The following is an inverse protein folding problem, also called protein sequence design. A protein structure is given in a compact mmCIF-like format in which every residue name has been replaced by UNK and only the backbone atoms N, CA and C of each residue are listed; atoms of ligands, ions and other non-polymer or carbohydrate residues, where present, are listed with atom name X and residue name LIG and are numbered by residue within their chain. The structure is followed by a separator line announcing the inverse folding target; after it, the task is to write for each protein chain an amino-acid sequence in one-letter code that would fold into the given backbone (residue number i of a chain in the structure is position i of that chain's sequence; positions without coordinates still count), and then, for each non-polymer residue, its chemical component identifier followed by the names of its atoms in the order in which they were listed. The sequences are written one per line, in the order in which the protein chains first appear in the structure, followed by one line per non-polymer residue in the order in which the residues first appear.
data_IF_383513515797
#
_entry.id   IF_383513515797
#
_cell.length_a   1.000
_cell.length_b   1.000
_cell.length_c   1.000
_cell.angle_alpha   90.00
_cell.angle_beta   90.00
_cell.angle_gamma   90.00
#
_symmetry.space_group_name_H-M   'P 1'
#
loop_
_entity.id
_entity.type
_entity.pdbx_description
1 polymer ?
#
# COMPACT_ATOMS: atom_id res chain seq x y z
N UNK A 1 56.69 -57.50 4.65
CA UNK A 1 56.53 -56.16 5.72
C UNK A 1 56.47 -55.58 4.84
N UNK A 2 55.38 -54.05 5.21
CA UNK A 2 55.13 -53.01 4.16
C UNK A 2 54.01 -52.99 3.87
N UNK A 3 53.04 -52.41 4.30
CA UNK A 3 51.64 -51.81 3.92
C UNK A 3 52.15 -50.60 2.94
N UNK A 4 50.81 -50.56 2.03
CA UNK A 4 49.85 -49.14 2.29
C UNK A 4 48.23 -48.83 1.64
N UNK A 5 47.41 -48.58 2.16
CA UNK A 5 46.02 -48.71 1.86
C UNK A 5 46.25 -47.04 0.69
N UNK A 6 45.41 -46.81 -0.08
CA UNK A 6 45.53 -45.57 -0.79
C UNK A 6 44.13 -46.06 -1.38
N UNK A 7 42.87 -45.99 -0.62
CA UNK A 7 41.96 -44.16 -0.56
C UNK A 7 41.47 -44.12 -1.84
N UNK A 8 39.75 -44.12 -2.17
CA UNK A 8 39.08 -44.05 -3.03
C UNK A 8 39.03 -42.16 -2.68
N UNK A 9 38.83 -41.80 -3.95
CA UNK A 9 38.38 -40.26 -4.07
C UNK A 9 36.50 -40.90 -4.90
N UNK A 10 35.43 -40.91 -4.29
CA UNK A 10 34.43 -40.40 -4.51
C UNK A 10 34.57 -38.87 -4.58
N UNK A 11 34.67 -37.80 -5.68
CA UNK A 11 34.12 -36.64 -6.13
C UNK A 11 32.76 -36.79 -5.89
N UNK A 12 32.34 -36.70 -4.69
CA UNK A 12 30.92 -36.03 -4.33
C UNK A 12 31.61 -34.48 -4.79
N UNK A 13 30.68 -33.91 -5.69
CA UNK A 13 30.59 -33.03 -6.02
C UNK A 13 29.50 -32.42 -5.56
N UNK A 14 29.50 -32.28 -4.41
CA UNK A 14 27.97 -31.24 -4.02
C UNK A 14 28.43 -29.85 -5.15
N UNK A 15 27.39 -30.18 -6.20
CA UNK A 15 26.82 -28.26 -6.65
C UNK A 15 26.10 -28.51 -5.64
N UNK A 16 26.27 -26.90 -5.08
CA UNK A 16 25.32 -25.87 -4.04
C UNK A 16 24.36 -25.73 -5.18
N UNK A 17 23.24 -26.42 -5.34
CA UNK A 17 21.71 -25.57 -6.28
C UNK A 17 22.48 -23.96 -5.85
N UNK A 18 22.62 -23.12 -6.93
CA UNK A 18 22.34 -21.83 -6.79
C UNK A 18 21.00 -21.59 -7.29
N UNK A 19 20.20 -21.62 -5.80
CA UNK A 19 18.95 -21.66 -5.99
C UNK A 19 18.71 -19.99 -6.35
N UNK A 20 18.21 -19.62 -7.73
CA UNK A 20 18.19 -18.12 -7.99
C UNK A 20 17.25 -17.33 -6.70
N UNK A 21 18.03 -16.41 -6.79
CA UNK A 21 16.84 -15.24 -5.81
C UNK A 21 15.30 -15.07 -6.07
N UNK A 22 15.09 -15.19 -4.84
CA UNK A 22 13.24 -15.30 -5.01
C UNK A 22 12.85 -13.93 -4.05
N UNK A 23 11.71 -13.27 -4.68
CA UNK A 23 10.87 -12.10 -3.94
C UNK A 23 10.41 -12.62 -1.95
N UNK A 24 11.27 -11.78 -1.38
CA UNK A 24 11.18 -11.63 0.03
C UNK A 24 9.35 -11.71 0.57
N UNK A 25 8.72 -11.17 -0.22
CA UNK A 25 7.35 -10.78 -0.32
C UNK A 25 6.52 -12.22 -0.89
N UNK A 26 6.98 -12.29 -2.03
CA UNK A 26 5.96 -13.62 -2.48
C UNK A 26 6.65 -14.96 -2.75
N UNK A 27 7.38 -14.94 -2.35
CA UNK A 27 8.48 -16.37 -2.83
C UNK A 27 8.34 -16.27 -4.01
N UNK A 28 8.33 -15.49 -5.13
CA UNK A 28 8.45 -15.87 -6.40
C UNK A 28 9.62 -15.30 -7.31
N UNK A 29 10.44 -15.82 -8.31
CA UNK A 29 11.75 -15.26 -8.76
C UNK A 29 11.55 -13.89 -9.11
N UNK A 30 12.81 -13.66 -9.66
CA UNK A 30 12.82 -12.59 -10.38
C UNK A 30 12.57 -13.01 -11.97
N UNK A 31 11.69 -12.23 -12.97
CA UNK A 31 12.12 -11.96 -14.74
C UNK A 31 12.26 -11.08 -15.00
N UNK A 32 12.90 -10.79 -16.19
CA UNK A 32 12.76 -9.82 -17.28
C UNK A 32 11.79 -8.50 -17.01
N UNK A 33 10.71 -8.75 -16.64
CA UNK A 33 9.71 -7.84 -16.70
C UNK A 33 9.59 -7.04 -15.17
N UNK A 34 9.94 -8.54 -14.51
CA UNK A 34 9.22 -8.14 -13.11
C UNK A 34 10.67 -8.53 -12.24
N UNK A 35 11.89 -7.33 -12.51
CA UNK A 35 12.72 -7.81 -11.42
C UNK A 35 13.21 -7.76 -10.48
N UNK A 36 14.00 -8.36 -9.73
CA UNK A 36 14.06 -8.53 -8.38
C UNK A 36 14.94 -7.41 -8.13
N UNK A 37 14.83 -6.33 -7.07
CA UNK A 37 15.11 -5.34 -6.15
C UNK A 37 15.92 -5.61 -4.88
N UNK A 38 17.23 -4.92 -4.55
CA UNK A 38 17.06 -4.63 -3.49
C UNK A 38 17.36 -3.81 -2.78
N UNK A 39 16.56 -2.56 -2.27
CA UNK A 39 16.01 -1.76 -1.90
C UNK A 39 17.02 -0.95 -0.84
N UNK A 40 17.64 -2.19 0.17
CA UNK A 40 18.85 -1.57 1.03
C UNK A 40 19.68 -2.59 1.21
N UNK A 41 20.36 -1.70 1.88
CA UNK A 41 21.83 -3.03 2.06
C UNK A 41 21.18 -4.65 3.02
N UNK A 42 20.22 -4.37 3.47
CA UNK A 42 19.95 -5.62 4.16
C UNK A 42 19.78 -7.06 2.98
N UNK A 43 21.17 -7.94 3.39
CA UNK A 43 21.49 -8.88 2.82
C UNK A 43 19.98 -10.12 2.69
N UNK A 44 20.16 -10.42 1.27
CA UNK A 44 19.43 -11.87 0.84
C UNK A 44 17.62 -11.63 1.48
N UNK A 45 17.42 -10.12 0.89
CA UNK A 45 16.10 -9.93 0.84
C UNK A 45 16.11 -9.18 -0.46
N UNK A 46 15.32 -9.72 -1.78
CA UNK A 46 15.54 -9.55 -2.86
C UNK A 46 13.80 -8.84 -2.95
N UNK A 47 13.18 -8.20 -3.47
CA UNK A 47 12.00 -7.60 -3.47
C UNK A 47 11.28 -7.42 -5.14
N UNK A 48 10.29 -7.51 -5.75
CA UNK A 48 9.77 -7.09 -6.97
C UNK A 48 9.20 -5.85 -6.37
N UNK A 49 9.47 -4.75 -7.21
CA UNK A 49 8.80 -3.25 -7.25
C UNK A 49 7.50 -3.32 -6.61
N UNK A 50 6.67 -4.09 -7.18
CA UNK A 50 5.26 -3.81 -6.96
C UNK A 50 4.63 -4.54 -5.63
N UNK A 51 5.65 -5.70 -5.06
CA UNK A 51 5.25 -6.36 -3.83
C UNK A 51 5.90 -5.01 -2.74
N UNK A 52 6.54 -4.47 -2.87
CA UNK A 52 7.55 -3.64 -2.19
C UNK A 52 6.63 -2.83 -2.11
N UNK A 53 5.96 -2.04 -2.98
CA UNK A 53 4.79 -0.96 -2.93
C UNK A 53 3.82 -1.29 -2.36
N UNK A 54 3.16 -2.66 -2.72
CA UNK A 54 2.06 -3.04 -2.07
C UNK A 54 2.17 -3.33 -0.44
N UNK A 55 3.62 -3.45 -0.27
CA UNK A 55 3.79 -3.71 1.49
C UNK A 55 3.98 -2.16 2.17
N UNK A 56 4.66 -1.23 1.01
CA UNK A 56 4.38 -0.12 2.15
C UNK A 56 3.10 0.28 1.87
N UNK A 57 2.34 0.57 1.10
CA UNK A 57 0.88 1.37 1.27
C UNK A 57 0.13 0.15 2.44
N UNK A 58 -0.02 -0.89 2.75
CA UNK A 58 -0.33 -2.04 3.78
C UNK A 58 -0.13 -1.48 5.44
N UNK A 59 1.57 -1.10 5.24
CA UNK A 59 2.60 -0.28 6.23
C UNK A 59 1.94 1.32 6.14
N UNK A 60 0.80 2.20 5.38
CA UNK A 60 0.83 3.21 5.98
C UNK A 60 0.35 3.40 7.00
N UNK A 61 0.88 4.84 7.51
CA UNK A 61 1.20 5.59 9.02
C UNK A 61 1.98 4.85 9.78
N UNK A 62 3.03 4.31 9.49
CA UNK A 62 3.76 3.33 10.22
C UNK A 62 5.65 4.07 9.60
N UNK A 63 6.26 3.58 10.30
CA UNK A 63 7.85 3.80 9.58
C UNK A 63 8.00 2.75 8.25
N UNK A 64 7.23 1.54 8.67
CA UNK A 64 7.53 0.63 7.46
C UNK A 64 7.19 0.97 6.05
N UNK A 65 6.08 2.12 6.05
CA UNK A 65 5.68 2.99 4.62
C UNK A 65 6.41 3.43 3.81
N UNK A 66 7.53 3.84 4.71
CA UNK A 66 9.32 5.40 4.09
C UNK A 66 10.54 4.21 4.62
N UNK A 67 10.32 3.13 5.43
CA UNK A 67 11.71 2.69 5.85
C UNK A 67 11.82 1.41 6.38
N UNK A 68 13.00 0.33 5.85
CA UNK A 68 12.91 -0.72 5.93
C UNK A 68 12.83 -0.90 7.67
N UNK A 69 12.19 -2.13 7.85
CA UNK A 69 11.87 -2.47 9.15
C UNK A 69 13.44 -3.20 9.60
N UNK A 70 14.25 -3.37 9.41
CA UNK A 70 15.37 -4.00 9.80
C UNK A 70 16.78 -2.99 10.12
N UNK A 71 16.97 -2.71 9.23
CA UNK A 71 17.82 -1.47 8.74
C UNK A 71 17.66 0.05 8.67
N UNK A 72 16.31 0.58 9.27
CA UNK A 72 15.85 1.79 8.56
C UNK A 72 16.24 2.90 7.96
N UNK A 73 16.90 2.37 6.80
CA UNK A 73 16.92 3.07 5.22
C UNK A 73 16.23 3.63 4.98
N UNK A 74 15.75 4.33 4.03
CA UNK A 74 15.02 4.95 3.40
C UNK A 74 14.26 4.02 1.88
N UNK A 75 13.33 3.65 1.63
CA UNK A 75 12.76 3.09 1.11
C UNK A 75 12.48 3.69 -0.26
N UNK A 76 12.15 3.20 -1.55
CA UNK A 76 11.94 3.56 -3.01
C UNK A 76 10.21 4.38 -2.17
N UNK A 77 9.44 5.74 -3.09
CA UNK A 77 8.81 5.65 -3.17
C UNK A 77 7.66 4.77 -3.92
N UNK A 78 6.68 4.55 -3.01
CA UNK A 78 5.80 3.11 -3.84
C UNK A 78 4.85 3.87 -4.71
N UNK A 79 4.35 5.57 -5.09
CA UNK A 79 3.64 5.79 -5.53
C UNK A 79 3.75 6.21 -6.90
N UNK A 80 4.86 6.33 -7.16
CA UNK A 80 5.48 5.97 -8.44
C UNK A 80 5.01 4.33 -8.64
N UNK A 81 4.99 3.56 -8.48
CA UNK A 81 4.53 2.40 -8.55
C UNK A 81 3.40 1.58 -8.17
N UNK A 82 2.54 2.34 -7.90
CA UNK A 82 1.02 1.82 -7.62
C UNK A 82 0.43 2.82 -8.24
N UNK A 83 0.34 4.37 -8.46
CA UNK A 83 -0.54 5.18 -8.75
C UNK A 83 0.48 5.49 -10.45
N UNK A 84 1.21 5.34 -10.66
CA UNK A 84 1.63 5.58 -12.07
C UNK A 84 2.62 7.51 -12.38
N UNK A 85 3.27 7.68 -11.01
CA UNK A 85 3.97 8.57 -11.31
C UNK A 85 3.73 9.90 -11.98
N UNK A 86 2.88 10.80 -10.88
CA UNK A 86 2.97 12.19 -11.15
C UNK A 86 3.45 12.64 -10.03
N UNK A 87 4.98 12.85 -10.06
CA UNK A 87 5.60 14.28 -9.64
C UNK A 87 4.86 14.91 -9.03
N UNK A 88 4.67 15.84 -7.84
CA UNK A 88 4.31 16.90 -7.13
C UNK A 88 4.43 18.48 -8.01
N UNK A 89 3.76 18.18 -9.23
CA UNK A 89 3.90 19.03 -10.06
C UNK A 89 2.46 19.91 -10.22
N UNK A 90 2.15 21.16 -9.79
CA UNK A 90 1.24 21.64 -9.62
C UNK A 90 -0.08 22.23 -9.26
N UNK A 91 -0.02 23.12 -8.13
CA UNK A 91 -0.44 24.33 -7.63
C UNK A 91 -2.17 24.38 -8.16
N UNK A 92 -3.12 23.49 -8.43
CA UNK A 92 -4.35 23.48 -8.68
C UNK A 92 -4.67 23.00 -6.99
N UNK A 93 -5.75 23.89 -6.39
CA UNK A 93 -6.30 24.14 -4.94
C UNK A 93 -6.39 22.31 -4.94
N UNK A 94 -6.77 21.62 -3.93
CA UNK A 94 -7.02 20.12 -3.88
C UNK A 94 -8.33 19.87 -3.58
N UNK A 95 -8.66 19.25 -5.39
CA UNK A 95 -10.07 19.36 -5.45
C UNK A 95 -10.62 18.18 -4.34
N UNK A 96 -11.90 18.27 -4.13
CA UNK A 96 -12.63 17.52 -3.27
C UNK A 96 -13.01 16.31 -3.61
N UNK A 97 -12.47 15.16 -2.85
CA UNK A 97 -12.50 13.58 -3.56
C UNK A 97 -13.98 13.53 -2.47
N UNK A 98 -15.09 12.57 -3.28
CA UNK A 98 -16.73 12.47 -2.21
C UNK A 98 -15.84 10.89 -1.16
N UNK A 99 -15.86 10.92 -0.32
CA UNK A 99 -15.94 9.35 1.01
C UNK A 99 -17.34 9.16 0.97
N UNK A 100 -17.30 7.60 1.04
CA UNK A 100 -18.41 6.95 1.32
C UNK A 100 -18.18 6.35 2.93
N UNK A 101 -18.68 7.16 4.11
CA UNK A 101 -18.37 6.59 5.75
C UNK A 101 -19.49 5.81 5.93
N UNK A 102 -18.85 4.98 6.25
CA UNK A 102 -19.86 3.57 7.02
C UNK A 102 -20.44 3.73 8.33
N UNK A 103 -21.39 3.95 9.23
CA UNK A 103 -21.63 4.42 10.27
C UNK A 103 -22.52 3.61 10.85
N UNK A 104 -22.77 2.60 11.76
CA UNK A 104 -23.95 1.90 11.89
C UNK A 104 -25.08 1.42 10.80
N UNK A 105 -24.15 0.87 9.66
CA UNK A 105 -24.77 0.23 8.83
C UNK A 105 -25.68 1.58 7.67
N UNK A 106 -25.43 3.04 8.30
CA UNK A 106 -26.16 3.81 7.45
C UNK A 106 -24.89 4.25 6.47
N UNK A 107 -24.94 4.56 5.08
CA UNK A 107 -23.54 5.36 4.25
C UNK A 107 -23.92 7.00 4.13
N UNK A 108 -22.85 7.47 4.80
CA UNK A 108 -22.97 8.97 4.66
C UNK A 108 -21.70 9.81 3.35
N UNK A 109 -22.45 10.39 2.33
CA UNK A 109 -21.26 10.59 1.25
C UNK A 109 -21.08 12.07 1.98
N UNK A 110 -19.32 11.79 2.06
CA UNK A 110 -19.03 13.67 2.77
C UNK A 110 -17.56 13.33 1.94
N UNK A 111 -17.36 15.11 1.57
CA UNK A 111 -16.46 15.24 0.91
C UNK A 111 -15.38 15.75 1.80
N UNK A 112 -14.44 15.31 0.73
CA UNK A 112 -12.19 14.95 1.72
C UNK A 112 -11.42 15.79 0.71
N UNK A 113 -10.61 16.29 1.29
CA UNK A 113 -9.56 17.03 0.46
C UNK A 113 -8.00 16.08 1.08
N UNK A 114 -7.28 15.91 0.29
CA UNK A 114 -5.33 15.33 0.67
C UNK A 114 -5.05 16.04 1.82
N UNK A 115 -3.95 15.68 2.06
CA UNK A 115 -2.94 16.87 3.33
C UNK A 115 -3.87 16.37 4.33
N UNK A 116 -2.93 17.46 5.10
CA UNK A 116 -2.96 17.12 6.74
C UNK A 116 -4.34 18.13 7.11
N UNK A 117 -4.74 19.37 6.29
CA UNK A 117 -5.83 20.22 6.35
C UNK A 117 -7.22 19.80 6.34
N UNK A 118 -6.57 18.33 5.36
CA UNK A 118 -8.37 17.53 4.75
C UNK A 118 -8.33 16.45 5.83
N UNK A 119 -6.90 16.28 6.66
CA UNK A 119 -7.07 15.33 7.77
C UNK A 119 -7.45 15.96 8.91
N UNK A 120 -7.46 16.82 9.05
CA UNK A 120 -8.06 17.26 10.52
C UNK A 120 -9.38 17.85 10.20
N UNK A 121 -9.81 18.17 9.45
CA UNK A 121 -11.55 18.32 9.00
C UNK A 121 -11.93 17.17 8.58
N UNK A 122 -11.46 16.19 7.97
CA UNK A 122 -12.21 14.74 8.20
C UNK A 122 -12.56 14.01 9.23
N UNK A 123 -11.36 14.37 10.60
CA UNK A 123 -11.57 14.11 11.77
C UNK A 123 -12.62 15.25 12.51
N UNK A 124 -12.48 15.83 12.35
CA UNK A 124 -13.77 17.15 12.86
C UNK A 124 -15.06 16.72 12.75
N UNK A 125 -15.26 16.32 10.96
CA UNK A 125 -16.75 16.34 10.48
C UNK A 125 -17.16 14.78 10.89
N UNK A 126 -15.97 13.85 11.19
CA UNK A 126 -17.13 12.60 11.60
C UNK A 126 -17.15 12.63 13.27
N UNK A 127 -16.09 13.01 13.99
CA UNK A 127 -16.49 13.26 15.10
C UNK A 127 -17.99 14.21 15.26
N UNK A 128 -18.52 15.22 14.32
CA UNK A 128 -19.47 16.11 14.58
C UNK A 128 -20.76 15.56 13.63
N UNK A 129 -20.87 14.21 13.12
CA UNK A 129 -21.71 13.38 12.85
C UNK A 129 -22.21 12.56 13.70
N UNK A 130 -21.17 11.95 14.01
CA UNK A 130 -21.60 10.32 14.92
C UNK A 130 -21.42 11.14 16.25
N UNK A 131 -21.41 12.37 16.97
CA UNK A 131 -21.29 12.39 18.02
C UNK A 131 -20.21 12.43 19.29
N UNK A 132 -19.11 11.89 18.35
CA UNK A 132 -17.91 10.92 19.16
C UNK A 132 -16.99 12.05 19.49
N UNK A 133 -17.22 13.38 20.12
CA UNK A 133 -16.72 14.32 20.92
C UNK A 133 -16.20 14.00 21.96
N UNK A 134 -14.67 13.92 21.77
CA UNK A 134 -13.76 13.50 22.84
C UNK A 134 -13.43 11.73 23.02
N UNK A 135 -14.39 11.07 22.10
CA UNK A 135 -13.87 9.86 22.27
C UNK A 135 -12.75 9.07 20.79
N UNK A 136 -12.07 8.23 21.35
CA UNK A 136 -11.12 8.01 20.42
C UNK A 136 -12.10 6.88 19.27
N UNK A 137 -11.83 6.82 17.96
CA UNK A 137 -12.47 6.45 17.17
C UNK A 137 -11.57 5.59 16.08
N UNK A 138 -11.63 4.53 15.86
CA UNK A 138 -10.92 3.32 14.65
C UNK A 138 -11.42 3.81 13.35
N UNK A 139 -10.71 4.41 12.28
CA UNK A 139 -10.55 4.34 10.59
C UNK A 139 -10.33 3.32 10.31
N UNK A 140 -11.27 2.72 9.38
CA UNK A 140 -10.50 1.89 8.32
C UNK A 140 -10.79 2.49 6.62
N UNK A 141 -10.15 2.43 6.12
CA UNK A 141 -10.02 2.93 4.55
C UNK A 141 -9.90 1.93 3.83
N UNK A 142 -11.08 1.39 2.97
CA UNK A 142 -11.09 0.74 2.09
C UNK A 142 -10.49 1.57 -0.08
N UNK A 143 -9.84 0.89 -0.31
CA UNK A 143 -9.03 1.74 -1.42
C UNK A 143 -8.59 0.55 -2.58
N UNK A 144 -9.47 1.02 -3.41
CA UNK A 144 -9.05 -0.15 -5.10
C UNK A 144 -8.19 0.73 -5.54
N UNK A 145 -7.23 -0.37 -5.94
CA UNK A 145 -5.99 -0.14 -6.83
C UNK A 145 -6.48 -0.57 -8.11
N UNK A 146 -5.57 0.10 -9.44
CA UNK A 146 -5.67 -0.35 -10.54
C UNK A 146 -5.98 -1.50 -11.30
N UNK A 147 -5.24 -2.68 -10.58
CA UNK A 147 -5.46 -4.17 -10.71
C UNK A 147 -6.40 -4.93 -9.95
N UNK A 148 -7.24 -4.07 -9.64
CA UNK A 148 -8.52 -4.49 -8.76
C UNK A 148 -8.43 -4.96 -7.55
N UNK A 149 -7.32 -4.89 -7.41
CA UNK A 149 -6.41 -5.49 -5.57
C UNK A 149 -7.78 -4.17 -4.91
N UNK A 150 -8.20 -5.05 -3.81
CA UNK A 150 -8.79 -3.84 -2.60
C UNK A 150 -7.97 -4.20 -1.65
N UNK A 151 -7.47 -2.47 -1.33
CA UNK A 151 -6.47 -2.72 0.19
C UNK A 151 -7.49 -2.06 0.99
N UNK A 152 -7.15 -2.63 2.50
CA UNK A 152 -8.13 -2.11 3.65
C UNK A 152 -7.08 -1.73 4.19
N UNK A 153 -7.01 -0.14 5.25
CA UNK A 153 -5.91 0.36 5.71
C UNK A 153 -6.22 1.26 6.61
N UNK A 154 -5.95 0.86 7.72
CA UNK A 154 -6.48 1.19 9.44
C UNK A 154 -5.92 2.25 10.02
N UNK A 155 -6.79 2.94 10.79
CA UNK A 155 -6.19 3.85 11.71
C UNK A 155 -6.79 5.49 10.64
N UNK A 156 -6.04 6.58 11.44
CA UNK A 156 -6.40 7.51 10.91
C UNK A 156 -5.16 7.99 10.22
N UNK A 157 -4.07 7.53 10.63
CA UNK A 157 -2.35 7.40 9.88
C UNK A 157 -2.62 7.41 8.56
N UNK A 158 -3.54 6.43 7.94
CA UNK A 158 -3.45 6.13 6.59
C UNK A 158 -4.29 7.19 5.71
N UNK A 159 -5.02 7.89 6.63
CA UNK A 159 -5.43 8.79 5.75
C UNK A 159 -5.16 9.66 4.69
N UNK A 160 -3.51 9.76 4.40
CA UNK A 160 -2.76 10.56 3.26
C UNK A 160 -2.87 9.34 2.08
N UNK A 161 -2.50 8.14 2.31
CA UNK A 161 -2.34 6.83 1.73
C UNK A 161 -3.39 6.70 0.90
N UNK A 162 -4.85 6.69 1.68
CA UNK A 162 -6.01 6.47 1.20
C UNK A 162 -7.07 7.54 -0.02
N UNK A 163 -6.11 9.08 0.88
CA UNK A 163 -6.58 10.13 -0.44
C UNK A 163 -6.19 10.15 -1.65
N UNK A 164 -4.72 9.64 -1.49
CA UNK A 164 -4.13 10.09 -2.57
C UNK A 164 -4.37 9.00 -3.97
N UNK A 165 -4.89 7.40 -3.22
CA UNK A 165 -5.25 6.45 -4.12
C UNK A 165 -6.63 6.69 -4.38
N UNK A 166 -7.39 7.55 -3.73
CA UNK A 166 -8.88 7.75 -4.17
C UNK A 166 -8.39 8.84 -5.39
N UNK A 167 -7.66 10.20 -5.05
CA UNK A 167 -7.52 10.65 -6.06
C UNK A 167 -6.82 10.45 -7.45
N UNK A 168 -6.52 9.26 -7.55
CA UNK A 168 -5.80 8.87 -8.69
C UNK A 168 -6.93 7.90 -9.86
N UNK A 169 -7.71 7.00 -8.41
CA UNK A 169 -8.82 6.65 -9.23
C UNK A 169 -9.42 7.65 -9.81
N UNK A 170 -10.00 8.94 -8.95
CA UNK A 170 -10.77 9.25 -9.96
C UNK A 170 -9.78 9.92 -11.16
N UNK A 171 -9.09 10.53 -10.84
CA UNK A 171 -8.50 10.96 -12.14
C UNK A 171 -8.77 10.08 -13.36
N UNK A 172 -8.40 8.60 -13.27
CA UNK A 172 -8.33 7.58 -14.33
C UNK A 172 -10.02 7.36 -14.81
N UNK A 173 -10.74 7.48 -13.56
CA UNK A 173 -12.30 7.74 -14.30
C UNK A 173 -12.60 8.85 -15.04
N UNK A 174 -11.63 10.06 -14.54
CA UNK A 174 -12.39 11.62 -15.83
C UNK A 174 -11.51 11.17 -16.98
N UNK A 175 -10.46 10.70 -16.92
CA UNK A 175 -9.69 10.43 -18.66
C UNK A 175 -10.47 9.29 -19.15
N UNK A 176 -10.95 8.24 -18.87
CA UNK A 176 -11.70 7.43 -19.66
C UNK A 176 -12.81 7.39 -20.37
N UNK A 177 -13.54 8.98 -20.54
CA UNK A 177 -14.99 8.86 -21.12
C UNK A 177 -15.17 9.81 -22.50
N UNK A 178 -14.70 8.80 -23.07
CA UNK A 178 -15.01 8.44 -24.75
C UNK A 178 -15.62 7.31 -24.85
N UNK A 179 -16.26 6.63 -24.28
CA UNK A 179 -17.38 5.62 -25.06
C UNK A 179 -18.32 5.43 -24.19
N UNK A 180 -19.66 5.56 -24.80
CA UNK A 180 -20.62 4.68 -24.50
C UNK A 180 -21.17 3.75 -23.31
N UNK A 181 -22.25 4.69 -22.12
CA UNK A 181 -22.77 3.38 -21.71
C UNK A 181 -23.67 4.03 -19.58
N UNK A 182 -25.09 4.41 -20.22
CA UNK A 182 -25.62 4.65 -19.08
C UNK A 182 -25.16 3.62 -17.39
N UNK A 183 -24.75 3.93 -16.50
CA UNK A 183 -24.52 3.18 -15.32
C UNK A 183 -23.50 4.06 -14.62
N UNK A 184 -23.42 4.83 -13.68
CA UNK A 184 -22.23 5.19 -12.92
C UNK A 184 -22.42 4.06 -11.34
N UNK A 185 -20.91 3.93 -11.75
CA UNK A 185 -20.20 2.87 -10.16
C UNK A 185 -20.07 4.16 -9.27
N UNK A 186 -20.31 4.75 -8.56
CA UNK A 186 -20.01 4.92 -7.01
C UNK A 186 -18.44 4.71 -6.99
N UNK A 187 -17.32 5.38 -7.57
CA UNK A 187 -16.36 5.17 -6.97
C UNK A 187 -15.79 5.44 -5.87
N UNK A 188 -16.29 4.96 -4.44
CA UNK A 188 -16.06 5.53 -3.46
C UNK A 188 -14.94 4.46 -2.90
N UNK A 189 -14.03 5.54 -2.55
CA UNK A 189 -13.42 4.88 -0.97
C UNK A 189 -13.79 4.85 0.21
N UNK A 190 -14.34 3.72 0.62
CA UNK A 190 -15.41 3.65 2.26
C UNK A 190 -14.62 3.77 3.38
N UNK A 191 -14.86 4.70 3.85
CA UNK A 191 -14.36 4.75 5.60
C UNK A 191 -15.12 4.21 6.26
N UNK A 192 -14.53 2.82 7.03
CA UNK A 192 -15.28 2.83 7.87
C UNK A 192 -15.24 3.26 9.76
N UNK A 193 -15.95 3.56 10.52
CA UNK A 193 -15.72 3.94 11.70
C UNK A 193 -15.88 3.37 12.57
N UNK A 194 -15.05 2.40 13.55
CA UNK A 194 -15.42 1.52 14.19
C UNK A 194 -16.11 2.70 15.56
N UNK A 195 -16.99 2.63 16.31
CA UNK A 195 -16.97 2.67 18.00
C UNK A 195 -15.99 1.15 18.73
N UNK A 196 -15.24 1.87 19.29
CA UNK A 196 -13.85 1.17 20.33
C UNK A 196 -14.77 1.68 21.36
N UNK A 197 -16.16 0.69 21.74
CA UNK A 197 -16.22 0.66 23.02
C UNK A 197 -16.04 -0.34 23.58
N UNK A 198 -14.68 -0.25 24.52
CA UNK A 198 -14.19 -1.35 25.88
C UNK A 198 -14.95 -1.05 26.92
N UNK A 199 -15.83 -1.89 27.01
CA UNK A 199 -16.16 -2.54 28.65
C UNK A 199 -15.31 -2.52 29.67
#
# INVERSE_FOLDING_TARGET
MSATSGLGVDTNIDVEAISEPVCYICLQEGMDVKPLLTPCACKGRPVHRECLARWQLHSSGKSEERQCRFCFEQLPDWQATLLGGSDGSNEDAPKPLMAAVVFNNTVYKIPILPGPSGKAAFKRKVNELFGLSNRMFEVAFEVKLAQEDKVNLRGLNAYEAATRCAAMSARRAASGNTDAGLGAPSQTSSAQAADLVHQ
#
